data_IF_540316453150
#
_entry.id   IF_540316453150
#
_cell.length_a   1.000
_cell.length_b   1.000
_cell.length_c   1.000
_cell.angle_alpha   90.00
_cell.angle_beta   90.00
_cell.angle_gamma   90.00
#
_symmetry.space_group_name_H-M   'P 1'
#
loop_
_entity.id
_entity.type
_entity.pdbx_description
1 polymer ?
#
# COMPACT_ATOMS: atom_id res chain seq x y z
N UNK A 1 -3.60 -12.05 -15.31
CA UNK A 1 -3.13 -11.21 -14.27
C UNK A 1 -2.05 -10.85 -13.80
N UNK A 2 -1.56 -9.53 -13.44
CA UNK A 2 -0.30 -9.30 -12.88
C UNK A 2 -0.28 -8.84 -11.99
N UNK A 3 0.77 -7.99 -11.17
CA UNK A 3 1.09 -7.88 -9.92
C UNK A 3 2.68 -6.99 -10.19
N UNK A 4 2.61 -5.84 -9.73
CA UNK A 4 3.81 -4.61 -9.58
C UNK A 4 5.16 -5.81 -9.41
N UNK A 5 6.16 -5.55 -10.34
CA UNK A 5 7.05 -6.22 -10.09
C UNK A 5 8.78 -5.42 -10.18
N UNK A 6 8.34 -4.15 -9.88
CA UNK A 6 9.05 -3.03 -9.74
C UNK A 6 9.97 -3.26 -8.27
N UNK A 7 11.11 -2.22 -8.30
CA UNK A 7 11.55 -1.87 -6.88
C UNK A 7 10.64 -1.90 -5.76
N UNK A 8 10.30 -2.83 -5.04
CA UNK A 8 9.77 -3.17 -3.47
C UNK A 8 10.17 -2.23 -2.17
N UNK A 9 11.50 -2.08 -2.31
CA UNK A 9 12.17 -1.55 -1.12
C UNK A 9 11.78 0.16 -1.26
N UNK A 10 11.91 1.12 -2.66
CA UNK A 10 11.39 1.46 -2.94
C UNK A 10 9.99 2.22 -2.67
N UNK A 11 9.46 1.25 -2.86
CA UNK A 11 7.93 1.64 -2.29
C UNK A 11 7.45 1.39 -0.85
N UNK A 12 7.92 0.49 0.05
CA UNK A 12 7.91 0.64 1.38
C UNK A 12 8.25 1.86 1.88
N UNK A 13 9.67 2.35 1.17
CA UNK A 13 10.23 3.77 1.83
C UNK A 13 9.43 4.72 1.22
N UNK A 14 8.37 4.97 -0.04
CA UNK A 14 7.62 5.64 -0.09
C UNK A 14 6.35 6.04 0.91
N UNK A 15 5.75 4.49 1.19
CA UNK A 15 4.52 3.92 2.00
C UNK A 15 5.14 4.76 3.53
N UNK A 16 6.28 4.69 3.85
CA UNK A 16 6.98 4.67 5.15
C UNK A 16 6.65 3.19 5.95
N UNK A 17 6.43 2.29 5.36
CA UNK A 17 6.29 1.60 6.02
C UNK A 17 6.41 0.38 5.60
N UNK A 18 7.07 -0.91 5.96
CA UNK A 18 7.14 -2.67 5.23
C UNK A 18 5.52 -3.22 4.74
N UNK A 19 5.79 -3.03 3.39
CA UNK A 19 4.69 -3.97 2.61
C UNK A 19 4.96 -5.02 1.81
N UNK A 20 6.35 -4.96 1.40
CA UNK A 20 6.81 -5.96 0.08
C UNK A 20 7.14 -7.05 0.88
N UNK A 21 7.25 -7.23 2.23
CA UNK A 21 7.60 -8.52 2.76
C UNK A 21 9.34 -8.74 3.17
N UNK A 22 9.69 -7.94 1.84
CA UNK A 22 10.94 -8.09 1.66
C UNK A 22 12.28 -7.62 2.98
N UNK A 23 13.32 -8.65 3.43
CA UNK A 23 13.75 -9.40 4.58
C UNK A 23 14.87 -7.47 4.46
N UNK A 24 15.37 -7.40 3.34
CA UNK A 24 16.19 -5.71 3.44
C UNK A 24 15.21 -4.66 3.38
N UNK A 25 14.24 -4.57 3.43
CA UNK A 25 13.21 -3.75 3.68
C UNK A 25 13.34 -3.21 4.84
N UNK A 26 13.30 -3.79 5.98
CA UNK A 26 13.19 -2.92 7.32
C UNK A 26 14.58 -2.28 8.15
N UNK A 27 16.26 -3.08 7.03
CA UNK A 27 17.02 -2.57 7.45
C UNK A 27 17.10 -1.09 6.39
N UNK A 28 16.62 -1.58 5.28
CA UNK A 28 16.71 0.00 4.33
C UNK A 28 15.62 0.95 5.16
N UNK A 29 14.36 1.24 5.56
CA UNK A 29 14.02 1.64 6.13
C UNK A 29 14.02 2.92 7.44
N UNK A 30 14.98 1.96 8.48
CA UNK A 30 15.86 2.58 9.30
C UNK A 30 16.87 3.64 8.88
N UNK A 31 17.82 3.20 7.92
CA UNK A 31 19.01 3.84 7.30
C UNK A 31 18.17 4.94 6.66
N UNK A 32 17.54 5.14 5.76
CA UNK A 32 17.02 5.42 4.67
C UNK A 32 15.12 6.21 4.94
N UNK A 33 14.93 6.52 6.41
CA UNK A 33 13.76 7.15 6.66
C UNK A 33 12.93 7.73 6.17
N UNK A 34 13.11 8.20 4.57
CA UNK A 34 12.56 9.67 3.97
C UNK A 34 12.19 8.90 2.42
N UNK A 35 11.09 9.75 1.75
CA UNK A 35 10.72 9.31 0.50
C UNK A 35 12.09 8.62 -0.21
N UNK A 36 11.54 7.70 -1.72
CA UNK A 36 12.71 7.99 -2.71
C UNK A 36 12.29 9.30 -3.44
N UNK A 37 13.76 9.35 -4.36
CA UNK A 37 14.00 10.86 -5.35
C UNK A 37 14.69 11.66 -4.92
N UNK A 38 15.32 12.69 -5.34
CA UNK A 38 15.72 13.85 -5.39
C UNK A 38 15.76 14.40 -3.67
N UNK A 39 14.55 15.03 -3.84
CA UNK A 39 13.89 15.75 -2.86
C UNK A 39 13.09 15.02 -1.83
N UNK A 40 13.32 13.98 -1.87
CA UNK A 40 13.53 12.64 -0.09
C UNK A 40 14.26 13.60 0.35
N UNK A 41 15.27 14.14 1.03
CA UNK A 41 16.20 14.17 1.88
C UNK A 41 15.72 15.56 2.17
N UNK A 42 14.74 16.33 1.58
CA UNK A 42 14.27 17.56 2.06
C UNK A 42 13.18 17.25 3.21
N UNK A 43 14.32 16.94 4.66
CA UNK A 43 12.99 16.51 5.54
C UNK A 43 12.05 17.67 5.94
N UNK A 44 12.69 19.13 5.74
CA UNK A 44 12.07 20.10 6.29
C UNK A 44 10.83 20.82 5.55
N UNK A 45 10.18 20.12 4.40
CA UNK A 45 9.60 20.52 3.18
C UNK A 45 8.54 19.39 3.02
N UNK A 46 8.23 18.46 3.94
CA UNK A 46 7.13 18.21 3.66
C UNK A 46 6.05 18.75 4.27
N UNK A 47 5.54 19.02 2.99
CA UNK A 47 4.10 19.29 2.97
C UNK A 47 3.02 18.98 3.73
N UNK A 48 2.41 19.31 4.77
CA UNK A 48 0.95 18.72 5.14
C UNK A 48 0.39 17.93 4.38
N UNK A 49 0.56 16.44 4.41
CA UNK A 49 -0.68 16.02 3.39
C UNK A 49 -1.96 16.29 3.66
N UNK A 50 -3.07 16.39 2.03
CA UNK A 50 -4.18 16.59 2.20
C UNK A 50 -5.14 15.52 2.51
N UNK A 51 -5.92 15.76 2.79
CA UNK A 51 -6.94 14.62 2.89
C UNK A 51 -7.36 13.41 1.78
N UNK A 52 -7.52 14.03 0.98
CA UNK A 52 -7.24 13.06 -0.35
C UNK A 52 -5.72 12.63 -0.36
N UNK A 53 -4.63 13.12 -0.16
CA UNK A 53 -3.57 12.49 0.38
C UNK A 53 -3.32 11.31 1.44
N UNK A 54 -3.80 12.02 2.30
CA UNK A 54 -3.71 10.54 3.23
C UNK A 54 -5.04 9.18 2.65
N UNK A 55 -5.55 9.78 2.41
CA UNK A 55 -6.67 8.50 1.53
C UNK A 55 -6.18 7.46 0.71
N UNK A 56 -5.48 7.83 -0.45
CA UNK A 56 -4.61 7.59 -1.52
C UNK A 56 -3.33 7.08 -0.84
N UNK A 57 -2.83 7.01 0.21
CA UNK A 57 -1.97 6.67 0.80
C UNK A 57 -2.06 5.57 1.51
N UNK A 58 -3.77 5.53 2.49
CA UNK A 58 -4.20 4.16 2.58
C UNK A 58 -4.36 3.30 2.23
N UNK A 59 -5.12 3.61 0.68
CA UNK A 59 -5.68 2.64 -0.07
C UNK A 59 -4.39 2.31 -0.79
N UNK A 60 -3.18 2.94 -1.66
CA UNK A 60 -2.01 2.19 -1.88
C UNK A 60 -0.93 1.32 -0.84
N UNK A 61 -1.19 1.73 0.62
CA UNK A 61 -0.85 0.62 1.58
C UNK A 61 -1.39 -0.63 1.52
N UNK A 62 -2.68 -1.04 1.59
CA UNK A 62 -3.23 -2.03 1.43
C UNK A 62 -2.94 -2.91 -0.15
N UNK A 63 -3.50 -1.78 -0.42
CA UNK A 63 -2.90 -2.73 -2.24
C UNK A 63 -1.74 -3.81 -2.43
N UNK A 64 -0.51 -3.07 -1.81
CA UNK A 64 0.56 -3.04 -1.72
C UNK A 64 0.96 -4.32 -0.49
N UNK A 65 -0.06 -4.24 0.54
CA UNK A 65 0.45 -5.42 1.29
C UNK A 65 -0.07 -7.19 0.67
N UNK A 66 -1.28 -6.56 0.10
CA UNK A 66 -1.66 -7.69 -0.41
C UNK A 66 -1.26 -8.20 -2.54
N UNK A 67 0.34 -8.46 -1.76
CA UNK A 67 0.75 -8.87 -3.32
C UNK A 67 0.84 -8.00 -4.17
N UNK A 68 0.55 -6.63 -4.26
CA UNK A 68 0.54 -5.63 -4.88
C UNK A 68 0.18 -6.06 -6.42
N UNK A 69 -1.55 -5.53 -6.21
CA UNK A 69 -2.70 -5.55 -6.52
C UNK A 69 -2.81 -4.57 -7.86
N UNK A 70 -3.36 -5.01 -8.93
CA UNK A 70 -3.82 -4.08 -9.34
C UNK A 70 -4.79 -3.12 -8.96
N UNK A 71 -4.71 -1.69 -9.58
CA UNK A 71 -5.96 -0.92 -8.87
C UNK A 71 -7.19 -1.23 -9.18
N UNK A 72 -7.12 -1.53 -10.96
CA UNK A 72 -8.64 -2.25 -11.18
C UNK A 72 -9.46 -3.77 -10.23
N UNK A 73 -8.55 -4.34 -10.14
CA UNK A 73 -9.04 -5.51 -8.92
C UNK A 73 -9.23 -4.96 -7.44
N UNK A 74 -8.28 -4.47 -7.31
CA UNK A 74 -8.76 -3.30 -5.95
C UNK A 74 -9.75 -2.94 -5.54
N UNK A 75 -10.32 -2.42 -6.98
CA UNK A 75 -11.91 -1.51 -7.30
C UNK A 75 -12.90 -2.37 -7.07
N UNK A 76 -12.51 -3.60 -7.85
CA UNK A 76 -13.87 -4.47 -7.91
C UNK A 76 -14.09 -5.44 -6.57
N UNK A 77 -12.87 -5.55 -5.97
CA UNK A 77 -13.10 -6.15 -4.03
C UNK A 77 -14.12 -4.59 -3.09
N UNK A 78 -13.53 -3.61 -3.60
CA UNK A 78 -14.00 -2.58 -2.93
C UNK A 78 -15.43 -2.47 -3.17
N UNK A 79 -15.78 -2.75 -4.60
CA UNK A 79 -17.38 -2.36 -4.69
C UNK A 79 -18.51 -3.97 -4.44
N UNK A 80 -17.49 -4.67 -4.66
CA UNK A 80 -18.02 -6.18 -3.99
C UNK A 80 -18.72 -6.02 -2.20
N UNK A 81 -18.07 -5.71 -1.70
CA UNK A 81 -17.56 -5.44 -0.19
C UNK A 81 -18.49 -4.22 -0.08
N UNK A 82 -18.89 -3.14 -0.99
CA UNK A 82 -19.64 -2.07 -0.95
C UNK A 82 -21.13 -2.73 -0.79
N UNK A 83 -21.52 -3.59 -1.61
CA UNK A 83 -23.01 -3.81 -2.08
C UNK A 83 -22.95 -5.00 -0.93
N UNK A 84 -22.05 -5.09 -0.19
CA UNK A 84 -22.41 -6.60 0.86
C UNK A 84 -23.55 -5.83 1.96
N UNK A 85 -23.98 -6.98 3.00
CA UNK A 85 -24.18 -6.72 3.93
C UNK A 85 -23.21 -6.58 5.40
N UNK A 86 -23.26 -5.60 6.19
CA UNK A 86 -22.04 -5.60 7.22
C UNK A 86 -21.46 -4.06 7.13
N UNK A 87 -20.14 -4.27 8.14
CA UNK A 87 -18.85 -2.51 7.74
C UNK A 87 -18.24 -3.48 6.03
N UNK A 88 -18.61 -2.39 5.36
CA UNK A 88 -17.42 -2.69 4.44
C UNK A 88 -15.85 -2.61 4.47
N UNK A 89 -15.23 -2.03 5.40
CA UNK A 89 -14.23 -2.56 5.79
C UNK A 89 -13.74 -3.53 6.57
N UNK A 90 -14.25 -4.14 7.54
CA UNK A 90 -14.45 -5.63 7.51
C UNK A 90 -14.33 -6.45 6.33
N UNK A 91 -15.38 -6.54 5.50
CA UNK A 91 -15.66 -7.45 4.00
C UNK A 91 -14.53 -7.01 3.22
N UNK A 92 -14.41 -6.01 2.65
CA UNK A 92 -12.72 -5.71 2.31
C UNK A 92 -11.67 -6.53 2.51
N UNK A 93 -11.53 -6.32 4.28
CA UNK A 93 -10.45 -7.10 4.08
C UNK A 93 -10.54 -8.76 4.15
N UNK A 94 -11.83 -9.39 4.58
CA UNK A 94 -12.38 -10.14 4.31
C UNK A 94 -11.81 -10.96 2.93
N UNK A 95 -12.52 -10.53 1.88
CA UNK A 95 -12.38 -10.31 0.48
C UNK A 95 -10.81 -10.63 0.33
N UNK A 96 -9.93 -9.90 0.81
CA UNK A 96 -8.78 -9.55 0.34
C UNK A 96 -7.67 -10.99 0.88
N UNK A 97 -7.76 -11.09 2.46
CA UNK A 97 -7.37 -12.47 2.81
C UNK A 97 -7.55 -13.83 2.35
N UNK A 98 -8.74 -13.92 1.79
CA UNK A 98 -9.42 -15.04 1.47
C UNK A 98 -8.98 -15.46 -0.71
N UNK A 99 -8.30 -14.43 -0.80
CA UNK A 99 -7.44 -14.70 -2.39
C UNK A 99 -6.64 -16.24 -2.37
N UNK A 100 -6.54 -16.59 -2.89
CA UNK A 100 -5.66 -17.68 -3.55
C UNK A 100 -4.28 -17.76 -3.62
N UNK A 101 -3.79 -16.51 -3.41
CA UNK A 101 -2.69 -15.79 -3.76
C UNK A 101 -2.06 -15.62 -2.67
N UNK A 102 -2.95 -15.26 -1.34
CA UNK A 102 -2.78 -15.41 -0.28
C UNK A 102 -2.80 -16.04 1.05
N UNK A 103 -3.41 -16.97 0.68
CA UNK A 103 -3.38 -18.12 1.59
C UNK A 103 -2.55 -19.34 1.39
#
# INVERSE_FOLDING_TARGET
MGRYIGPLVRLDRRLGMVVSGKKSAPKTLSRRNFPPGQHGRLKGRRRKLTEYGLRLMEKQKLKFLYGGLREKQFKRYFEEASKSKGNTGQVLLQLLERRLDNV
#
